data_IF_311323709531
#
_entry.id   IF_311323709531
#
_cell.length_a   1.000
_cell.length_b   1.000
_cell.length_c   1.000
_cell.angle_alpha   90.00
_cell.angle_beta   90.00
_cell.angle_gamma   90.00
#
_symmetry.space_group_name_H-M   'P 1'
#
loop_
_entity.id
_entity.type
_entity.pdbx_description
1 polymer ?
#
# COMPACT_ATOMS: atom_id res chain seq x y z
N UNK A 1 -1.39 -12.00 3.90
CA UNK A 1 -1.97 -12.32 2.63
C UNK A 1 -2.86 -11.02 1.72
N UNK A 2 -3.24 -11.10 0.66
CA UNK A 2 -3.41 -10.21 0.24
C UNK A 2 -4.77 -10.03 -0.05
N UNK A 3 -5.44 -10.80 0.50
CA UNK A 3 -6.99 -10.27 1.15
C UNK A 3 -6.88 -9.50 2.35
N UNK A 4 -6.06 -9.76 3.32
CA UNK A 4 -6.21 -8.58 4.72
C UNK A 4 -5.54 -7.61 4.48
N UNK A 5 -4.67 -7.21 3.15
CA UNK A 5 -4.21 -5.94 2.44
C UNK A 5 -5.29 -4.76 2.00
N UNK A 6 -6.29 -6.21 1.49
CA UNK A 6 -6.89 -5.51 0.41
C UNK A 6 -8.07 -4.62 1.61
N UNK A 7 -8.83 -5.85 1.83
CA UNK A 7 -9.53 -5.18 3.38
C UNK A 7 -9.39 -4.09 4.08
N UNK A 8 -7.60 -4.03 4.42
CA UNK A 8 -7.09 -2.91 5.56
C UNK A 8 -7.03 -1.70 4.40
N UNK A 9 -6.62 -1.84 3.27
CA UNK A 9 -6.76 -0.35 2.56
C UNK A 9 -8.42 -0.03 2.59
N UNK A 10 -9.56 -0.71 1.83
CA UNK A 10 -10.89 -0.43 1.94
C UNK A 10 -11.37 0.33 3.34
N UNK A 11 -10.58 -0.55 4.53
CA UNK A 11 -11.21 0.22 5.88
C UNK A 11 -9.80 1.36 6.14
N UNK A 12 -9.54 1.75 5.51
CA UNK A 12 -8.65 3.01 5.55
C UNK A 12 -9.60 4.25 4.43
N UNK A 13 -10.57 3.53 4.13
CA UNK A 13 -10.74 4.34 2.46
C UNK A 13 -10.34 4.43 1.29
N UNK A 14 -9.48 3.75 1.10
CA UNK A 14 -8.22 3.79 -0.04
C UNK A 14 -9.39 2.86 -0.87
N UNK A 15 -8.99 3.78 -2.25
CA UNK A 15 -9.17 2.75 -3.61
C UNK A 15 -8.23 1.65 -3.61
N UNK A 16 -9.03 0.08 -3.46
CA UNK A 16 -7.79 -0.52 -3.46
C UNK A 16 -6.69 -1.58 -4.83
N UNK A 17 -7.01 -0.34 -5.77
CA UNK A 17 -6.64 -0.92 -6.92
C UNK A 17 -5.60 0.21 -7.03
N UNK A 18 -5.78 1.56 -6.72
CA UNK A 18 -4.91 2.39 -6.70
C UNK A 18 -3.95 2.25 -5.68
N UNK A 19 -3.94 1.78 -4.45
CA UNK A 19 -3.05 1.49 -3.74
C UNK A 19 -2.23 0.28 -3.83
N UNK A 20 -2.79 -0.42 -4.48
CA UNK A 20 -1.96 -1.74 -4.50
C UNK A 20 -1.12 -1.15 -6.43
N UNK A 21 -1.40 -0.87 -7.21
CA UNK A 21 -0.90 -0.64 -8.43
C UNK A 21 0.59 0.61 -7.80
N UNK A 22 0.58 1.77 -6.98
CA UNK A 22 1.46 2.31 -6.65
C UNK A 22 1.94 1.68 -6.21
N UNK A 23 1.72 0.37 -4.75
CA UNK A 23 2.42 -0.30 -3.79
C UNK A 23 3.37 -0.84 -4.53
N UNK A 24 3.01 -1.25 -5.70
CA UNK A 24 3.92 -2.66 -6.35
C UNK A 24 4.70 -1.58 -7.08
N UNK A 25 4.40 -0.66 -8.27
CA UNK A 25 5.18 0.04 -8.71
C UNK A 25 6.42 0.33 -7.98
N UNK A 26 6.19 0.62 -6.21
CA UNK A 26 7.47 1.56 -5.47
C UNK A 26 8.51 0.05 -5.00
N UNK A 27 7.92 -0.84 -4.67
CA UNK A 27 8.07 -1.65 -4.32
C UNK A 27 9.96 -1.91 -4.69
N UNK A 28 9.75 -2.17 -5.93
CA UNK A 28 11.33 -2.82 -6.53
C UNK A 28 12.37 -1.50 -6.15
N UNK A 29 12.50 -0.45 -5.86
CA UNK A 29 13.24 1.28 -5.63
C UNK A 29 12.81 1.48 -3.96
N UNK A 30 11.91 0.80 -3.61
CA UNK A 30 11.41 1.11 -1.73
C UNK A 30 12.41 0.47 -0.94
N UNK A 31 13.16 1.07 -0.06
CA UNK A 31 13.90 0.19 0.68
C UNK A 31 13.61 -0.47 1.97
N UNK A 32 13.68 -1.46 2.14
CA UNK A 32 12.94 -2.37 2.96
C UNK A 32 12.90 -1.94 4.81
N UNK A 33 13.55 -0.91 5.05
CA UNK A 33 13.12 -0.47 6.19
C UNK A 33 12.47 0.71 5.96
N UNK A 34 11.90 1.01 4.95
CA UNK A 34 10.46 2.23 5.43
C UNK A 34 9.64 1.67 4.70
N UNK A 35 9.55 0.70 4.66
CA UNK A 35 8.56 -0.66 4.06
C UNK A 35 6.93 -0.34 4.52
N UNK A 36 6.97 0.12 5.98
CA UNK A 36 6.27 0.82 6.97
C UNK A 36 5.40 2.20 6.16
N UNK A 37 5.94 3.12 5.23
CA UNK A 37 5.58 4.02 4.58
C UNK A 37 4.32 3.45 3.59
N UNK A 38 4.74 2.10 3.38
CA UNK A 38 3.48 1.53 2.12
C UNK A 38 2.09 0.69 2.44
N UNK A 39 2.31 0.56 4.13
CA UNK A 39 0.86 0.42 4.70
C UNK A 39 -0.35 1.14 4.46
N UNK A 40 -1.39 0.77 3.98
CA UNK A 40 -2.68 1.61 3.64
C UNK A 40 -3.12 2.53 4.92
N UNK A 41 -2.77 2.70 6.36
CA UNK A 41 -2.72 3.62 7.04
C UNK A 41 -1.84 4.76 7.19
N UNK A 42 -0.41 4.53 6.13
CA UNK A 42 0.16 5.31 6.46
C UNK A 42 0.80 6.08 4.41
N UNK A 43 -0.10 5.05 3.86
CA UNK A 43 0.43 5.67 2.56
C UNK A 43 0.16 6.77 1.99
N UNK A 44 0.83 7.60 0.82
CA UNK A 44 0.64 8.72 0.56
C UNK A 44 1.05 8.61 -1.59
N UNK A 45 -0.11 8.47 -1.66
CA UNK A 45 -0.69 8.65 -3.56
C UNK A 45 0.60 9.11 -3.91
N UNK A 46 1.41 8.99 -5.22
CA UNK A 46 2.29 9.57 -5.46
C UNK A 46 1.68 10.90 -6.35
#
# INVERSE_FOLDING_TARGET
NIMTLIQSAKLNGLDPYAYLSDVLKRLPTHKMKDIEALLPHNWKPA
#
